data_IF_528128684546
#
_entry.id   IF_528128684546
#
_cell.length_a   1.000
_cell.length_b   1.000
_cell.length_c   1.000
_cell.angle_alpha   90.00
_cell.angle_beta   90.00
_cell.angle_gamma   90.00
#
_symmetry.space_group_name_H-M   'P 1'
#
loop_
_entity.id
_entity.type
_entity.pdbx_description
1 polymer ?
#
# COMPACT_ATOMS: atom_id res chain seq x y z
N UNK A 1 -2.19 -6.01 -23.86
CA UNK A 1 -2.74 -5.26 -22.62
C UNK A 1 -3.09 -6.16 -21.31
N UNK A 2 -4.07 -7.10 -21.72
CA UNK A 2 -4.84 -7.91 -20.83
C UNK A 2 -3.36 -8.64 -20.26
N UNK A 3 -2.33 -9.56 -20.78
CA UNK A 3 -1.26 -9.98 -19.99
C UNK A 3 -0.98 -8.36 -18.85
N UNK A 4 -0.57 -7.54 -19.21
CA UNK A 4 -0.42 -6.24 -18.50
C UNK A 4 -1.00 -6.26 -17.27
N UNK A 5 -2.72 -6.39 -17.77
CA UNK A 5 -3.64 -6.40 -15.98
C UNK A 5 -3.50 -7.49 -15.54
N UNK A 6 -3.34 -8.45 -16.03
CA UNK A 6 -3.28 -9.77 -15.33
C UNK A 6 -2.43 -9.80 -14.57
N UNK A 7 -0.88 -9.73 -14.93
CA UNK A 7 0.08 -9.98 -14.23
C UNK A 7 0.25 -8.63 -13.01
N UNK A 8 -0.04 -7.80 -13.30
CA UNK A 8 -0.14 -6.96 -12.83
C UNK A 8 -1.09 -6.69 -11.28
N UNK A 9 -1.99 -7.33 -11.28
CA UNK A 9 -3.19 -8.11 -10.44
C UNK A 9 -2.50 -8.86 -9.53
N UNK A 10 -1.57 -9.75 -10.04
CA UNK A 10 -1.00 -10.94 -9.22
C UNK A 10 -0.17 -10.48 -8.52
N UNK A 11 0.66 -9.30 -8.69
CA UNK A 11 2.06 -8.41 -8.29
C UNK A 11 1.38 -7.60 -7.11
N UNK A 12 0.30 -7.01 -7.00
CA UNK A 12 -0.25 -6.13 -5.81
C UNK A 12 0.47 -6.83 -4.60
N UNK A 13 1.19 -5.26 -3.72
CA UNK A 13 2.06 -5.65 -2.57
C UNK A 13 3.51 -5.53 -3.00
N UNK A 14 4.15 -5.95 -4.78
CA UNK A 14 5.19 -6.50 -5.23
C UNK A 14 6.11 -4.76 -5.69
N UNK A 15 7.06 -4.55 -5.93
CA UNK A 15 7.60 -3.74 -6.86
C UNK A 15 7.37 -3.85 -8.04
N UNK A 16 6.92 -3.15 -8.92
CA UNK A 16 6.96 -3.55 -10.41
C UNK A 16 7.97 -3.44 -11.26
N UNK A 17 8.52 -4.55 -12.08
CA UNK A 17 9.04 -4.14 -13.00
C UNK A 17 8.67 -4.38 -14.33
N UNK A 18 8.76 -3.26 -15.42
CA UNK A 18 7.95 -3.92 -16.62
C UNK A 18 8.33 -4.97 -17.12
N UNK A 19 9.61 -5.26 -17.11
CA UNK A 19 10.21 -6.81 -18.13
C UNK A 19 9.66 -7.94 -17.44
N UNK A 20 9.15 -8.03 -15.88
CA UNK A 20 8.31 -9.33 -15.35
C UNK A 20 6.85 -9.50 -15.80
N UNK A 21 6.72 -8.19 -16.24
CA UNK A 21 4.74 -8.20 -15.92
C UNK A 21 4.53 -9.25 -17.79
N UNK A 22 4.96 -9.38 -18.44
CA UNK A 22 4.76 -10.13 -19.59
C UNK A 22 5.98 -10.68 -20.48
N UNK A 23 5.74 -11.40 -20.84
CA UNK A 23 6.78 -11.76 -22.10
C UNK A 23 6.63 -11.76 -23.76
N UNK A 24 7.64 -11.87 -24.52
CA UNK A 24 7.53 -11.61 -25.64
C UNK A 24 7.17 -10.05 -26.55
N UNK A 25 7.08 -9.09 -25.58
CA UNK A 25 6.77 -7.56 -26.10
C UNK A 25 8.07 -6.80 -25.13
N UNK A 26 8.79 -5.61 -25.69
CA UNK A 26 9.81 -4.74 -25.38
C UNK A 26 9.30 -3.70 -24.47
N UNK A 27 10.00 -3.73 -23.48
CA UNK A 27 10.11 -2.86 -22.18
C UNK A 27 9.45 -1.32 -22.55
N UNK A 28 9.19 -0.83 -23.89
CA UNK A 28 8.74 0.14 -24.25
C UNK A 28 6.60 0.09 -24.33
N UNK A 29 7.22 -1.09 -25.42
CA UNK A 29 5.45 -1.33 -25.39
C UNK A 29 4.91 -1.69 -24.27
N UNK A 30 5.34 -2.64 -23.16
CA UNK A 30 4.78 -3.60 -22.35
C UNK A 30 4.41 -1.46 -20.43
N UNK A 31 5.68 -1.07 -21.23
CA UNK A 31 5.08 0.53 -20.32
C UNK A 31 4.12 1.07 -21.16
N UNK A 32 3.81 1.11 -22.00
CA UNK A 32 2.97 2.00 -23.17
C UNK A 32 1.55 1.74 -22.48
N UNK A 33 1.73 0.01 -22.55
CA UNK A 33 0.77 -0.74 -22.00
C UNK A 33 0.05 -0.27 -20.47
N UNK A 34 0.97 -0.52 -19.76
CA UNK A 34 0.59 -0.16 -18.06
C UNK A 34 0.52 1.21 -17.88
N UNK A 35 0.81 2.34 -18.88
CA UNK A 35 0.28 3.91 -18.67
C UNK A 35 -0.99 3.94 -18.82
N UNK A 36 -1.02 3.11 -20.12
CA UNK A 36 -2.70 3.29 -20.62
C UNK A 36 -3.68 2.68 -19.27
N UNK A 37 -3.16 1.62 -19.09
CA UNK A 37 -3.83 0.85 -17.79
C UNK A 37 -3.76 1.99 -16.40
N UNK A 38 -2.80 3.15 -16.41
CA UNK A 38 -3.13 3.87 -15.51
C UNK A 38 -3.94 5.48 -16.04
N UNK A 39 -3.92 5.99 -17.03
CA UNK A 39 -4.15 6.67 -17.31
C UNK A 39 -6.20 6.15 -17.22
N UNK A 40 -6.57 5.14 -17.48
CA UNK A 40 -7.75 4.78 -17.43
C UNK A 40 -8.50 4.19 -16.17
N UNK A 41 -7.23 4.45 -14.74
CA UNK A 41 -7.89 4.49 -13.77
C UNK A 41 -7.96 3.00 -12.92
N UNK A 42 -7.66 1.96 -14.14
CA UNK A 42 -7.63 0.77 -13.80
C UNK A 42 -6.87 0.08 -12.68
N UNK A 43 -5.84 0.54 -13.14
CA UNK A 43 -4.56 0.19 -11.84
C UNK A 43 -3.94 1.60 -11.53
N UNK A 44 -3.41 2.30 -10.20
CA UNK A 44 -2.45 2.83 -9.84
C UNK A 44 -1.25 2.53 -9.45
N UNK A 45 -0.60 3.37 -9.54
CA UNK A 45 1.17 3.44 -9.16
C UNK A 45 0.81 4.03 -7.62
N UNK A 46 1.93 3.36 -6.95
CA UNK A 46 2.21 3.58 -5.46
C UNK A 46 3.92 3.97 -6.19
N UNK A 47 4.02 5.12 -5.83
CA UNK A 47 5.19 5.30 -5.66
C UNK A 47 6.02 5.76 -4.27
N UNK A 48 7.62 4.80 -4.61
CA UNK A 48 8.81 4.70 -3.26
C UNK A 48 8.94 6.56 -3.12
N UNK A 49 8.40 6.92 -2.14
CA UNK A 49 8.77 8.18 -1.29
C UNK A 49 9.87 8.58 -0.11
N UNK A 50 10.61 9.36 0.05
CA UNK A 50 10.78 10.01 1.13
C UNK A 50 10.54 11.17 1.67
N UNK A 51 10.05 10.47 3.13
CA UNK A 51 8.92 11.41 4.02
C UNK A 51 10.03 12.43 4.68
N UNK A 52 10.86 13.05 4.04
CA UNK A 52 11.85 14.20 4.43
C UNK A 52 11.09 15.91 4.55
N UNK A 53 9.75 15.65 3.98
CA UNK A 53 9.26 16.77 3.56
C UNK A 53 8.28 16.46 2.65
N UNK A 54 7.06 17.69 2.92
CA UNK A 54 5.45 17.54 1.59
C UNK A 54 6.25 18.79 0.37
N UNK A 55 5.69 18.57 -0.23
CA UNK A 55 4.84 17.66 -0.83
C UNK A 55 5.48 15.99 -0.96
N UNK A 56 4.66 14.90 -0.76
CA UNK A 56 5.89 13.31 -0.99
C UNK A 56 6.23 13.22 -2.63
N UNK A 57 5.22 14.14 -3.47
CA UNK A 57 5.81 13.78 -4.79
C UNK A 57 6.66 14.42 -4.98
N UNK A 58 7.35 15.43 -3.96
CA UNK A 58 8.43 15.75 -4.97
C UNK A 58 9.76 15.24 -4.54
N UNK A 59 9.46 14.00 -3.55
CA UNK A 59 10.58 13.00 -3.16
C UNK A 59 10.65 11.56 -3.90
N UNK A 60 9.12 11.53 -4.85
CA UNK A 60 8.57 9.95 -5.73
C UNK A 60 9.45 9.71 -6.44
N UNK A 61 9.98 8.60 -6.55
CA UNK A 61 10.61 7.67 -7.70
C UNK A 61 9.45 7.70 -9.30
N UNK A 62 10.35 7.81 -9.95
CA UNK A 62 9.62 6.90 -11.14
C UNK A 62 9.77 5.41 -11.66
N UNK A 63 10.95 5.59 -10.66
CA UNK A 63 11.92 3.96 -11.18
C UNK A 63 11.10 2.90 -10.16
N UNK A 64 10.63 3.27 -8.76
CA UNK A 64 10.52 2.53 -7.60
C UNK A 64 8.93 2.94 -7.16
N UNK A 65 8.39 1.65 -7.96
CA UNK A 65 6.79 2.17 -7.68
C UNK A 65 5.99 0.50 -7.65
N UNK A 66 5.12 0.03 -6.60
CA UNK A 66 4.34 -0.87 -6.48
C UNK A 66 2.68 -0.46 -7.62
N UNK A 67 2.09 -1.11 -7.86
CA UNK A 67 0.89 -0.94 -8.52
C UNK A 67 -0.58 -1.53 -7.48
N UNK A 68 -1.73 -1.06 -7.69
CA UNK A 68 -2.89 -1.24 -6.60
C UNK A 68 -3.88 -1.45 -8.04
N UNK A 69 -4.56 -2.38 -7.98
CA UNK A 69 -6.41 -2.54 -9.04
C UNK A 69 -7.06 -1.68 -8.52
N UNK A 70 -7.68 -0.94 -9.38
CA UNK A 70 -9.32 -0.45 -9.07
C UNK A 70 -9.87 -1.09 -8.46
N UNK A 71 -10.01 -2.35 -8.18
CA UNK A 71 -10.94 -2.73 -7.46
C UNK A 71 -10.32 -3.95 -6.83
N UNK A 72 -10.85 -4.70 -5.54
CA UNK A 72 -10.47 -5.97 -4.62
C UNK A 72 -11.24 -7.05 -5.30
N UNK A 73 -12.72 -7.04 -5.82
CA UNK A 73 -13.07 -8.01 -6.18
C UNK A 73 -12.34 -8.67 -7.69
N UNK A 74 -11.91 -7.24 -8.48
CA UNK A 74 -11.24 -7.50 -9.64
C UNK A 74 -9.88 -8.26 -9.99
N UNK A 75 -9.55 -7.27 -8.43
CA UNK A 75 -7.98 -8.13 -8.32
C UNK A 75 -8.37 -9.70 -7.96
N UNK A 76 -8.84 -9.94 -7.31
CA UNK A 76 -9.17 -11.65 -6.82
C UNK A 76 -9.53 -12.44 -8.21
N UNK A 77 -10.34 -12.19 -8.95
CA UNK A 77 -11.07 -12.35 -10.67
C UNK A 77 -9.73 -12.78 -11.08
N UNK A 78 -8.57 -11.26 -11.50
CA UNK A 78 -8.07 -11.45 -12.26
C UNK A 78 -6.98 -12.49 -11.86
N UNK A 79 -6.78 -12.90 -10.27
CA UNK A 79 -5.82 -13.67 -9.67
C UNK A 79 -6.20 -15.31 -9.89
N UNK A 80 -7.62 -15.76 -10.28
CA UNK A 80 -7.85 -16.72 -10.41
C UNK A 80 -8.56 -17.63 -9.58
N UNK A 81 -9.05 -16.50 -8.27
CA UNK A 81 -9.60 -17.36 -6.93
C UNK A 81 -10.90 -17.62 -7.37
N UNK A 82 -11.63 -19.06 -7.03
CA UNK A 82 -13.04 -19.26 -6.87
C UNK A 82 -13.49 -18.78 -5.73
N UNK A 83 -14.50 -17.81 -5.72
CA UNK A 83 -15.42 -17.32 -4.52
C UNK A 83 -14.99 -18.43 -3.65
N UNK A 84 -15.76 -19.35 -3.80
CA UNK A 84 -16.50 -20.68 -2.98
C UNK A 84 -15.17 -21.66 -1.95
N UNK A 85 -13.73 -20.96 -3.08
CA UNK A 85 -12.43 -21.64 -2.29
C UNK A 85 -12.03 -20.45 -1.08
N UNK A 86 -12.50 -19.16 -0.96
CA UNK A 86 -12.10 -17.79 -0.81
C UNK A 86 -12.82 -18.34 0.94
N UNK A 87 -14.42 -18.49 0.54
CA UNK A 87 -15.06 -18.10 2.04
C UNK A 87 -14.87 -19.84 2.75
N UNK A 88 -14.61 -20.83 2.40
CA UNK A 88 -13.74 -21.63 3.29
C UNK A 88 -13.01 -21.63 3.90
N UNK A 89 -12.28 -20.68 4.11
CA UNK A 89 -11.22 -20.84 4.63
C UNK A 89 -11.03 -19.65 5.77
N UNK A 90 -10.40 -20.11 6.92
CA UNK A 90 -10.67 -19.19 8.06
C UNK A 90 -9.37 -17.83 8.28
N UNK A 91 -8.89 -17.67 7.21
CA UNK A 91 -7.93 -16.34 7.19
C UNK A 91 -8.17 -15.99 5.70
N UNK A 92 -9.06 -15.07 5.29
CA UNK A 92 -8.72 -14.47 3.96
C UNK A 92 -7.75 -14.04 3.46
N UNK A 93 -7.06 -13.02 4.35
CA UNK A 93 -5.75 -12.22 4.07
C UNK A 93 -5.01 -12.89 4.00
N UNK A 94 -4.77 -14.29 4.86
CA UNK A 94 -3.58 -14.83 4.35
C UNK A 94 -3.49 -15.74 2.75
N UNK A 95 -3.96 -15.42 1.96
CA UNK A 95 -4.41 -16.05 0.88
C UNK A 95 -3.79 -15.65 -0.21
N UNK A 96 -3.07 -13.89 0.29
CA UNK A 96 -2.06 -13.36 -1.09
C UNK A 96 -1.00 -13.33 0.10
N UNK A 97 -0.40 -13.48 0.82
CA UNK A 97 0.41 -12.75 1.76
C UNK A 97 0.48 -11.87 2.34
N UNK A 98 -0.76 -11.41 2.30
CA UNK A 98 -0.93 -9.91 2.88
C UNK A 98 -1.14 -8.82 2.04
N UNK A 99 -1.34 -9.33 0.31
CA UNK A 99 -1.03 -8.28 -0.87
C UNK A 99 -2.72 -7.89 -0.79
N UNK A 100 -3.65 -9.06 -0.26
CA UNK A 100 -5.16 -8.23 -0.79
C UNK A 100 -5.56 -7.54 0.67
N UNK A 101 -4.79 -7.54 2.15
CA UNK A 101 -4.67 -6.63 2.84
C UNK A 101 -3.99 -5.14 2.02
N UNK A 102 -2.90 -5.29 1.74
CA UNK A 102 -2.55 -3.75 0.98
C UNK A 102 -3.36 -3.48 -0.12
N UNK A 103 -4.00 -4.33 -1.00
CA UNK A 103 -5.30 -3.84 -2.01
C UNK A 103 -6.23 -3.20 -1.35
N UNK A 104 -6.90 -3.55 -0.38
CA UNK A 104 -7.97 -3.34 0.47
C UNK A 104 -7.51 -1.72 1.34
N UNK A 105 -6.58 -1.73 2.07
CA UNK A 105 -5.90 -0.39 2.75
C UNK A 105 -5.78 0.60 1.47
N UNK A 106 -5.33 0.21 0.41
CA UNK A 106 -4.52 1.44 -0.58
C UNK A 106 -5.89 1.39 -1.24
N UNK A 107 -6.63 1.03 -1.70
CA UNK A 107 -8.69 1.60 -1.69
C UNK A 107 -9.58 1.86 -0.55
N UNK A 108 -8.89 1.89 0.42
CA UNK A 108 -9.43 3.00 1.48
C UNK A 108 -8.98 4.21 1.65
N UNK A 109 -7.82 4.28 1.18
CA UNK A 109 -7.05 5.58 1.27
C UNK A 109 -7.41 6.17 0.31
N UNK A 110 -7.08 5.78 -1.00
CA UNK A 110 -8.29 6.41 -2.48
C UNK A 110 -9.39 6.94 -1.97
N UNK A 111 -10.62 6.45 -1.60
CA UNK A 111 -11.61 6.37 -1.20
C UNK A 111 -11.88 7.60 -0.06
N UNK A 112 -10.74 7.59 0.95
CA UNK A 112 -10.98 8.67 2.03
C UNK A 112 -10.05 9.87 1.56
N UNK A 113 -9.65 9.94 -0.19
CA UNK A 113 -9.37 11.16 -0.85
C UNK A 113 -7.55 11.52 -1.24
N UNK A 114 -6.95 10.19 -0.45
CA UNK A 114 -5.46 10.01 -0.97
C UNK A 114 -5.45 9.73 -2.24
N UNK A 115 -5.74 10.34 -3.63
CA UNK A 115 -5.43 10.10 -4.84
C UNK A 115 -4.02 9.89 -5.16
N UNK A 116 -3.29 10.27 -4.79
CA UNK A 116 -1.90 9.86 -4.65
C UNK A 116 -1.16 9.33 -3.67
N UNK A 117 -1.08 7.98 -4.21
CA UNK A 117 -0.34 7.05 -2.78
C UNK A 117 0.94 6.86 -3.11
N UNK A 118 1.83 6.77 -2.32
CA UNK A 118 3.07 6.78 -1.34
C UNK A 118 3.63 5.50 -1.29
N UNK A 119 4.86 5.03 -0.93
CA UNK A 119 4.99 4.14 -0.34
C UNK A 119 6.70 4.02 0.42
N UNK A 120 7.16 3.70 1.41
CA UNK A 120 8.97 3.49 1.38
C UNK A 120 9.19 2.67 1.24
N UNK A 121 10.68 2.66 0.74
CA UNK A 121 11.20 1.39 0.62
C UNK A 121 13.12 2.15 0.76
N UNK A 122 13.62 1.77 1.50
CA UNK A 122 14.69 1.90 1.94
C UNK A 122 15.78 1.93 0.16
N UNK A 123 16.48 3.44 0.62
CA UNK A 123 17.36 3.32 -0.23
C UNK A 123 19.01 2.65 0.10
N UNK A 124 19.22 1.99 0.43
CA UNK A 124 20.84 1.34 1.24
C UNK A 124 20.68 -0.17 0.29
N UNK A 125 22.18 -0.09 -0.54
CA UNK A 125 22.44 -1.09 -0.89
C UNK A 125 22.49 -2.32 -0.24
N UNK A 126 22.74 -2.47 1.02
CA UNK A 126 23.04 -3.62 1.42
C UNK A 126 21.37 -4.15 2.78
N UNK A 127 20.20 -3.73 2.37
CA UNK A 127 19.30 -3.88 3.49
C UNK A 127 18.00 -3.72 2.80
N UNK A 128 17.02 -3.90 2.75
CA UNK A 128 16.12 -3.70 2.24
C UNK A 128 14.77 -3.62 3.56
N UNK A 129 14.23 -2.92 3.39
CA UNK A 129 13.42 -2.52 4.43
C UNK A 129 12.61 -1.33 3.95
N UNK A 130 10.68 -2.02 3.92
CA UNK A 130 9.66 -1.07 3.14
C UNK A 130 8.54 -0.99 3.88
N UNK A 131 7.46 0.08 4.09
CA UNK A 131 6.46 0.06 5.05
C UNK A 131 5.37 0.56 3.99
N UNK A 132 4.36 -0.13 4.01
CA UNK A 132 3.34 0.01 2.70
C UNK A 132 3.05 1.06 2.46
N UNK A 133 2.85 2.15 3.19
CA UNK A 133 1.85 3.98 2.50
C UNK A 133 2.65 4.45 3.26
N UNK A 134 2.52 5.48 2.87
CA UNK A 134 3.03 7.23 3.86
C UNK A 134 1.49 7.77 3.70
N UNK A 135 1.05 8.70 4.48
CA UNK A 135 0.01 9.37 4.51
C UNK A 135 0.27 10.10 4.75
N UNK A 136 -0.49 11.72 3.88
CA UNK A 136 -0.63 12.84 5.04
C UNK A 136 -1.59 13.50 5.26
N UNK A 137 -2.05 13.51 6.25
CA UNK A 137 -2.64 13.94 7.14
C UNK A 137 -3.02 15.52 8.34
N UNK A 138 -3.33 16.30 8.09
CA UNK A 138 -3.22 17.88 9.10
C UNK A 138 -1.87 18.65 8.64
N UNK A 139 -1.19 18.15 7.21
CA UNK A 139 0.26 18.58 6.97
C UNK A 139 1.27 17.64 7.44
N UNK A 140 0.81 16.52 8.30
CA UNK A 140 1.58 15.55 9.13
C UNK A 140 1.93 14.15 8.06
N UNK A 141 3.15 13.82 8.23
CA UNK A 141 3.35 12.56 7.16
C UNK A 141 3.33 10.77 8.41
N UNK A 142 2.32 10.12 8.35
CA UNK A 142 2.13 8.91 9.23
C UNK A 142 2.95 8.20 8.10
N UNK A 143 3.48 6.82 8.99
CA UNK A 143 3.86 5.80 8.12
C UNK A 143 2.49 4.72 8.58
N UNK A 144 2.19 4.25 7.30
CA UNK A 144 1.06 3.12 7.63
C UNK A 144 1.60 1.16 7.03
N UNK A 145 1.84 0.66 8.32
CA UNK A 145 1.91 -0.98 7.59
C UNK A 145 0.62 -2.01 8.24
N UNK A 146 0.55 -2.44 6.90
CA UNK A 146 -0.53 -3.85 6.72
C UNK A 146 -0.20 -5.16 7.23
N UNK A 147 -1.01 -5.59 8.12
CA UNK A 147 -0.74 -7.24 9.08
C UNK A 147 -1.79 -7.40 7.92
N UNK A 148 -1.77 -8.86 7.79
CA UNK A 148 -2.76 -10.17 7.69
C UNK A 148 -2.71 -10.94 8.83
N UNK A 149 -1.52 -10.15 9.67
CA UNK A 149 -2.13 -11.94 10.85
C UNK A 149 -0.55 -11.07 12.05
N UNK A 150 -0.59 -11.90 13.05
CA UNK A 150 0.11 -11.87 14.36
C UNK A 150 1.95 -11.65 14.14
N UNK A 151 2.23 -12.31 13.17
CA UNK A 151 3.56 -11.96 12.91
C UNK A 151 4.71 -11.51 12.13
N UNK A 152 5.61 -11.08 12.86
CA UNK A 152 6.40 -10.27 12.09
C UNK A 152 7.11 -8.73 13.15
N UNK A 153 8.25 -8.87 13.42
CA UNK A 153 8.50 -7.55 13.77
C UNK A 153 8.33 -6.36 13.27
N UNK A 154 8.06 -5.40 13.84
CA UNK A 154 7.73 -4.29 13.04
C UNK A 154 8.98 -2.78 12.18
N UNK A 155 9.94 -3.93 12.27
CA UNK A 155 11.48 -3.76 12.20
C UNK A 155 11.83 -2.36 11.19
N UNK A 156 10.69 -2.81 9.94
CA UNK A 156 10.72 -1.47 8.62
C UNK A 156 9.84 -0.09 9.14
N UNK A 157 9.01 -0.21 10.39
CA UNK A 157 8.39 0.84 10.26
C UNK A 157 9.12 1.64 12.16
N UNK A 158 9.43 0.77 12.14
CA UNK A 158 10.82 1.63 13.19
C UNK A 158 11.93 2.11 13.08
N UNK A 159 12.72 1.37 11.60
CA UNK A 159 13.59 2.21 11.51
C UNK A 159 12.95 2.93 10.79
N UNK A 160 12.05 3.44 9.78
CA UNK A 160 11.20 4.82 9.25
C UNK A 160 11.09 5.51 10.51
N UNK A 161 10.20 5.57 11.56
CA UNK A 161 10.12 6.37 12.36
C UNK A 161 11.33 6.88 13.14
N UNK A 162 12.53 5.72 13.42
CA UNK A 162 13.87 6.35 13.90
C UNK A 162 14.74 7.22 12.73
N UNK A 163 14.22 6.76 11.53
CA UNK A 163 14.98 8.03 10.68
C UNK A 163 14.34 9.19 10.40
N UNK A 164 12.93 9.44 10.35
CA UNK A 164 12.20 10.23 10.00
C UNK A 164 11.55 10.45 11.30
N UNK A 165 12.07 11.38 12.48
CA UNK A 165 11.25 11.13 13.35
C UNK A 165 10.35 12.97 13.50
N UNK A 166 9.90 13.39 12.48
CA UNK A 166 8.98 14.35 12.60
C UNK A 166 7.54 13.87 12.06
N UNK A 167 7.87 12.40 11.49
CA UNK A 167 6.37 11.61 11.02
C UNK A 167 5.81 11.62 12.43
N UNK A 168 4.38 11.50 12.45
CA UNK A 168 3.19 11.16 13.22
C UNK A 168 3.76 9.48 13.65
N UNK A 169 2.95 9.34 14.51
CA UNK A 169 2.91 8.04 15.04
C UNK A 169 2.84 6.71 14.03
N UNK A 170 3.51 5.70 14.26
CA UNK A 170 2.89 4.17 13.23
C UNK A 170 1.83 3.78 13.08
N UNK A 171 0.90 3.67 12.06
CA UNK A 171 -0.19 2.88 12.30
C UNK A 171 0.11 1.87 11.23
N UNK A 172 -0.84 1.05 12.17
CA UNK A 172 -0.28 -0.53 12.15
C UNK A 172 -2.19 -1.56 11.89
N UNK A 173 -2.27 -1.36 9.97
CA UNK A 173 -3.42 -1.70 10.34
C UNK A 173 -3.89 -3.44 10.23
N UNK A 174 -4.44 -3.87 11.20
CA UNK A 174 -4.75 -5.52 11.67
C UNK A 174 -6.06 -5.70 11.44
N UNK A 175 -6.36 -7.07 11.44
CA UNK A 175 -7.75 -7.90 12.42
C UNK A 175 -7.36 -7.95 13.87
N UNK A 176 -6.27 -7.23 14.20
CA UNK A 176 -5.93 -7.24 15.99
C UNK A 176 -7.14 -6.25 16.21
N UNK A 177 -7.33 -6.13 17.82
CA UNK A 177 -8.17 -5.45 18.10
C UNK A 177 -7.12 -3.71 18.04
N UNK A 178 -7.41 -2.73 18.19
CA UNK A 178 -6.80 -1.59 18.97
C UNK A 178 -6.36 -1.67 20.01
N UNK A 179 -5.40 -0.89 20.14
CA UNK A 179 -4.07 -0.82 21.10
C UNK A 179 -3.08 -0.06 20.44
N UNK A 180 -2.37 0.82 21.61
CA UNK A 180 -1.27 1.60 21.57
C UNK A 180 -0.29 1.41 22.25
N UNK A 181 0.90 1.26 21.57
CA UNK A 181 2.47 1.46 22.08
C UNK A 181 2.91 2.83 22.06
N UNK A 182 2.46 4.03 23.30
CA UNK A 182 3.49 5.01 22.77
C UNK A 182 4.82 5.10 22.90
N UNK A 183 5.30 4.34 23.76
CA UNK A 183 6.92 4.45 23.68
C UNK A 183 7.29 3.62 22.45
N UNK A 184 6.92 3.01 21.58
CA UNK A 184 7.20 2.58 19.92
C UNK A 184 6.54 3.74 19.28
N UNK A 185 5.89 4.76 19.69
CA UNK A 185 5.27 5.64 18.39
C UNK A 185 4.46 4.84 17.77
N UNK A 186 3.46 4.01 18.18
CA UNK A 186 2.31 2.92 17.11
C UNK A 186 1.26 2.96 18.05
N UNK A 187 0.13 3.23 16.93
CA UNK A 187 -1.43 2.72 16.83
C UNK A 187 -2.00 1.72 16.48
N UNK A 188 -2.33 0.51 16.60
CA UNK A 188 -2.74 -0.40 15.96
C UNK A 188 -4.24 -0.58 15.63
N UNK A 189 -4.97 -0.14 14.61
CA UNK A 189 -6.12 0.00 14.16
C UNK A 189 -6.56 -1.25 13.69
N UNK A 190 -7.95 -1.12 13.85
CA UNK A 190 -8.43 -2.65 12.88
C UNK A 190 -8.78 -2.53 11.59
N UNK A 191 -7.76 -3.08 10.54
CA UNK A 191 -8.35 -3.15 8.70
C UNK A 191 -9.53 -2.65 8.44
N UNK A 192 -10.72 -2.72 9.00
CA UNK A 192 -11.96 -1.93 8.41
C UNK A 192 -11.91 -0.43 8.83
N UNK A 193 -11.11 0.18 9.83
CA UNK A 193 -11.27 1.29 10.42
C UNK A 193 -10.38 2.39 9.29
N UNK A 194 -9.97 2.00 7.96
CA UNK A 194 -8.41 2.78 7.19
C UNK A 194 -9.58 3.97 6.76
N UNK A 195 -10.62 3.63 6.08
CA UNK A 195 -11.24 4.84 5.45
C UNK A 195 -11.23 6.20 6.74
N UNK A 196 -12.04 5.58 7.90
CA UNK A 196 -12.14 6.64 9.18
C UNK A 196 -11.01 6.85 10.09
N UNK A 197 -9.68 6.34 9.65
CA UNK A 197 -8.24 6.75 10.37
C UNK A 197 -7.87 8.29 9.12
N UNK A 198 -7.97 8.00 7.97
CA UNK A 198 -7.71 8.37 6.69
C UNK A 198 -8.67 9.39 6.22
N UNK A 199 -9.39 9.72 6.39
CA UNK A 199 -10.35 10.71 6.36
C UNK A 199 -9.90 12.08 6.84
N UNK A 200 -9.69 13.31 6.45
CA UNK A 200 -9.50 14.48 6.78
C UNK A 200 -10.99 14.86 7.75
N UNK A 201 -10.89 14.82 8.76
CA UNK A 201 -11.80 15.31 9.56
C UNK A 201 -11.95 16.83 9.59
N UNK A 202 -12.75 17.52 8.91
CA UNK A 202 -12.66 19.01 8.85
C UNK A 202 -13.43 18.54 10.43
N UNK A 203 -12.79 19.71 11.09
CA UNK A 203 -12.69 20.18 12.68
C UNK A 203 -13.94 20.43 13.04
N UNK A 204 -14.31 19.26 14.04
CA UNK A 204 -15.65 19.74 14.72
C UNK A 204 -15.48 19.22 15.89
N UNK A 205 -14.66 20.06 16.89
CA UNK A 205 -14.66 19.46 18.02
C UNK A 205 -16.29 19.04 18.94
N UNK A 206 -16.44 18.22 18.32
CA UNK A 206 -17.53 17.06 19.61
C UNK A 206 -16.81 16.70 20.82
N UNK A 207 -16.26 16.91 21.35
CA UNK A 207 -16.56 17.45 22.70
C UNK A 207 -15.96 17.93 23.75
#
# INVERSE_FOLDING_TARGET
MNAVLSSTAQRVGQQIKYAHLTEGYSNPTIKKAFDLLCLAQVIRKVASATPSGLPLGASASARKFKALMVDIGIMQHLCGLPVDVEYKKSDLLSIYRGALAEQFVGQELVAAGHHELYYWAREARSSRAEVDFLMVLDGRIYAIEVKSGASGRLRSLHLLLQTYPNCGPGYVFSCAPYSELPEQKLVFLPLYYVYGAASVRCVSPLL
#
